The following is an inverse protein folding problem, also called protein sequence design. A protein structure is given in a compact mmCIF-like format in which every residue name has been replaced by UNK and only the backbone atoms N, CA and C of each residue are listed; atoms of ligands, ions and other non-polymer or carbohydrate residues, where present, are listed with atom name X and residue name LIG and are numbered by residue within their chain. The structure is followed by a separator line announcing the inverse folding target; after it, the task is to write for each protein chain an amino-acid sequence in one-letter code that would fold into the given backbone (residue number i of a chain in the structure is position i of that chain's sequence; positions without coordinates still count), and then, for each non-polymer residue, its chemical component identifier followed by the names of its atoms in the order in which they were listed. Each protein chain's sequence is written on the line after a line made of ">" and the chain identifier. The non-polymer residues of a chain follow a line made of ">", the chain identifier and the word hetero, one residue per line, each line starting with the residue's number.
data_IF_304458482416
#
_entry.id   IF_304458482416
#
_cell.length_a   1.000
_cell.length_b   1.000
_cell.length_c   1.000
_cell.angle_alpha   90.00
_cell.angle_beta   90.00
_cell.angle_gamma   90.00
#
_symmetry.space_group_name_H-M   'P 1'
#
loop_
_entity.id
_entity.type
_entity.pdbx_description
1 polymer ?
#
# COMPACT_ATOMS: atom_id res chain seq x y z
N UNK A 1 15.27 6.91 0.62
CA UNK A 1 15.38 5.85 0.52
C UNK A 1 14.70 4.56 1.02
N UNK A 2 13.82 4.48 0.85
CA UNK A 2 12.80 3.47 1.31
C UNK A 2 13.22 2.58 2.29
N UNK A 3 13.21 2.20 3.60
CA UNK A 3 13.90 1.00 4.06
C UNK A 3 13.74 -0.58 3.48
N UNK A 4 14.44 -1.23 3.96
CA UNK A 4 13.94 -2.63 3.69
C UNK A 4 12.70 -3.10 4.25
N UNK A 5 12.30 -2.58 5.18
CA UNK A 5 10.78 -2.97 5.82
C UNK A 5 9.89 -3.07 5.26
N UNK A 6 10.04 -1.30 4.36
CA UNK A 6 9.46 -0.68 3.61
C UNK A 6 8.75 -1.59 2.58
N UNK A 7 10.26 -1.99 1.40
CA UNK A 7 10.16 -2.47 0.38
C UNK A 7 9.82 -4.17 0.82
N UNK A 8 10.22 -4.84 2.34
CA UNK A 8 8.86 -6.11 2.28
C UNK A 8 7.55 -5.80 2.62
N UNK A 9 7.16 -5.12 3.14
CA UNK A 9 5.40 -4.52 2.94
C UNK A 9 4.82 -4.07 1.75
N UNK A 10 5.79 -3.55 0.70
CA UNK A 10 5.17 -3.42 -0.48
C UNK A 10 5.23 -4.62 -1.21
N UNK A 11 6.17 -5.64 -1.14
CA UNK A 11 6.22 -7.16 -1.72
C UNK A 11 4.18 -7.55 -1.18
N UNK A 12 4.41 -7.43 0.14
CA UNK A 12 3.18 -7.93 0.48
C UNK A 12 2.07 -7.55 0.01
N UNK A 13 1.94 -6.39 -0.20
CA UNK A 13 0.54 -5.59 -1.20
C UNK A 13 0.78 -6.14 -2.55
N UNK A 14 1.70 -6.02 -3.41
CA UNK A 14 2.05 -6.87 -4.79
C UNK A 14 1.40 -8.37 -4.82
N UNK A 15 1.41 -9.02 -3.74
CA UNK A 15 1.08 -10.36 -3.66
C UNK A 15 -0.19 -10.21 -3.75
N UNK A 16 -0.90 -9.50 -2.56
CA UNK A 16 -2.54 -9.38 -2.48
C UNK A 16 -3.20 -8.74 -3.50
N UNK A 17 -2.31 -7.82 -4.12
CA UNK A 17 -2.94 -7.34 -5.33
C UNK A 17 -3.61 -8.12 -6.59
N UNK A 18 -2.41 -9.37 -6.94
CA UNK A 18 -2.13 -10.55 -7.72
C UNK A 18 -3.22 -10.85 -7.38
N UNK A 19 -3.39 -11.67 -6.30
CA UNK A 19 -4.32 -12.59 -5.86
C UNK A 19 -5.22 -11.92 -5.53
N UNK A 20 -5.52 -11.19 -5.60
CA UNK A 20 -7.37 -10.75 -5.79
C UNK A 20 -7.80 -10.13 -6.92
N UNK A 21 -6.78 -10.30 -8.48
CA UNK A 21 -7.14 -10.08 -9.57
C UNK A 21 -6.28 -8.78 -9.92
N UNK A 22 -5.48 -8.26 -9.52
CA UNK A 22 -5.35 -7.03 -10.24
C UNK A 22 -3.54 -7.01 -10.83
N UNK A 23 -3.41 -6.56 -12.39
CA UNK A 23 -1.88 -6.42 -12.91
C UNK A 23 -1.76 -5.67 -11.70
N UNK A 24 -0.25 -5.88 -11.54
CA UNK A 24 0.34 -4.85 -10.45
C UNK A 24 0.97 -3.51 -11.61
N UNK A 25 0.45 -2.59 -11.77
CA UNK A 25 1.03 -1.98 -13.38
C UNK A 25 1.90 -0.44 -12.76
N UNK A 26 2.31 -0.95 -11.81
CA UNK A 26 3.22 0.12 -11.31
C UNK A 26 3.73 0.64 -9.81
N UNK A 27 4.97 1.00 -9.69
CA UNK A 27 5.56 0.37 -8.10
C UNK A 27 6.71 1.58 -7.62
N UNK A 28 6.90 2.20 -6.41
CA UNK A 28 7.73 3.41 -6.58
C UNK A 28 8.51 2.67 -5.54
N UNK A 29 9.75 2.24 -6.81
CA UNK A 29 10.88 1.69 -5.67
C UNK A 29 10.73 0.43 -6.05
N UNK A 30 11.90 -0.90 -5.17
CA UNK A 30 11.98 -2.12 -5.42
C UNK A 30 11.49 -2.77 -4.37
N UNK A 31 10.86 -4.54 -4.31
CA UNK A 31 10.88 -4.72 -3.72
C UNK A 31 11.94 -6.15 -3.99
N UNK A 32 12.10 -7.30 -2.33
CA UNK A 32 12.31 -8.06 -2.12
C UNK A 32 11.97 -9.32 -3.31
N UNK A 33 12.67 -9.95 -4.38
CA UNK A 33 11.80 -10.90 -4.67
C UNK A 33 10.76 -10.62 -5.59
N UNK A 34 10.53 -9.35 -5.91
CA UNK A 34 9.83 -8.55 -6.60
C UNK A 34 10.13 -9.00 -8.57
N UNK A 35 11.04 -9.59 -8.74
CA UNK A 35 10.97 -10.01 -10.09
C UNK A 35 10.79 -8.66 -11.07
N UNK A 36 9.72 -9.05 -11.93
CA UNK A 36 9.09 -7.97 -13.27
C UNK A 36 8.50 -6.84 -12.20
N UNK A 37 8.40 -6.98 -11.66
CA UNK A 37 7.87 -5.81 -10.88
C UNK A 37 8.64 -4.86 -10.59
N UNK A 38 10.08 -4.55 -10.18
CA UNK A 38 11.03 -3.96 -9.87
C UNK A 38 11.37 -2.84 -11.07
N UNK A 39 10.92 -3.37 -12.38
CA UNK A 39 10.96 -2.33 -13.41
C UNK A 39 9.81 -1.92 -13.88
N UNK A 40 9.17 -1.83 -12.86
CA UNK A 40 7.32 -1.19 -13.37
C UNK A 40 7.97 0.00 -13.47
N UNK A 41 7.21 1.37 -14.30
CA UNK A 41 7.07 2.60 -13.87
C UNK A 41 6.79 3.37 -12.43
N UNK A 42 6.97 4.37 -11.85
CA UNK A 42 6.20 4.74 -10.75
C UNK A 42 4.89 5.50 -11.24
N UNK A 43 4.20 4.57 -10.18
CA UNK A 43 2.79 4.98 -9.92
C UNK A 43 2.52 6.93 -10.28
N UNK A 44 1.43 7.13 -11.06
CA UNK A 44 1.04 8.87 -10.81
C UNK A 44 0.81 9.43 -9.64
N UNK A 45 0.95 10.27 -9.60
CA UNK A 45 0.85 11.82 -8.63
C UNK A 45 -0.99 11.83 -8.66
N UNK A 46 -1.35 11.95 -7.30
CA UNK A 46 -2.87 12.49 -7.36
C UNK A 46 -2.46 13.41 -5.69
N UNK A 47 -3.25 14.79 -6.19
CA UNK A 47 -3.19 15.67 -5.49
C UNK A 47 -1.63 15.79 -4.87
N UNK A 48 -0.66 15.94 -5.52
CA UNK A 48 0.60 15.87 -5.36
C UNK A 48 1.13 14.46 -4.22
N UNK A 49 0.33 13.32 -4.24
CA UNK A 49 1.43 12.52 -3.34
C UNK A 49 0.77 11.60 -4.47
N UNK A 50 2.21 10.94 -4.19
CA UNK A 50 2.09 9.01 -5.02
C UNK A 50 1.82 7.85 -3.99
N UNK A 51 1.08 7.02 -4.58
CA UNK A 51 0.83 5.86 -3.91
C UNK A 51 2.38 4.62 -4.30
N UNK A 52 2.55 4.07 -3.22
CA UNK A 52 3.80 3.41 -3.44
C UNK A 52 3.99 2.09 -4.57
N UNK A 53 2.25 1.51 -4.81
CA UNK A 53 2.24 0.77 -6.12
C UNK A 53 0.68 1.24 -6.67
N UNK A 54 0.32 0.78 -7.73
CA UNK A 54 -1.18 0.73 -8.15
C UNK A 54 -1.30 -0.86 -9.30
N UNK A 55 -2.38 -0.86 -9.54
CA UNK A 55 -2.94 -2.17 -10.04
C UNK A 55 -4.05 -1.91 -10.85
N UNK A 56 -4.31 -2.49 -11.83
CA UNK A 56 -5.27 -2.93 -12.58
C UNK A 56 -6.36 -3.69 -13.19
N UNK A 57 -7.21 -3.98 -12.65
CA UNK A 57 -8.15 -5.34 -13.18
C UNK A 57 -8.81 -5.52 -14.40
N UNK A 58 -7.81 -6.54 -15.01
CA UNK A 58 -8.24 -6.68 -16.75
C UNK A 58 -9.87 -6.96 -16.77
N UNK A 59 -10.19 -7.27 -15.50
CA UNK A 59 -11.17 -7.87 -15.93
C UNK A 59 -12.91 -7.04 -15.70
N UNK A 60 -12.29 -6.07 -15.49
CA UNK A 60 -13.28 -4.85 -14.62
C UNK A 60 -12.40 -3.45 -14.96
N UNK A 61 -11.45 -3.34 -15.16
CA UNK A 61 -11.69 -2.04 -15.07
C UNK A 61 -11.14 -1.36 -14.32
N UNK A 62 -11.39 -1.59 -12.80
CA UNK A 62 -11.21 -1.38 -11.64
C UNK A 62 -9.37 -0.97 -11.75
N UNK A 63 -9.30 0.11 -10.47
CA UNK A 63 -7.53 0.90 -10.29
C UNK A 63 -7.84 0.07 -8.68
N UNK A 64 -6.56 0.07 -8.86
CA UNK A 64 -6.25 -0.41 -6.79
C UNK A 64 -4.96 0.58 -6.40
N UNK A 65 -4.77 0.67 -5.68
CA UNK A 65 -3.53 1.50 -4.90
C UNK A 65 -3.34 1.13 -3.57
N UNK A 66 -1.66 1.00 -3.69
CA UNK A 66 -1.00 0.45 -2.13
C UNK A 66 -0.21 1.34 -1.38
N UNK A 67 -0.20 1.87 -0.45
CA UNK A 67 0.71 2.23 0.85
C UNK A 67 1.05 1.33 1.92
N UNK A 68 2.45 1.17 1.91
CA UNK A 68 3.14 0.55 2.83
C UNK A 68 4.19 1.45 3.77
N UNK A 69 3.40 1.25 5.11
CA UNK A 69 4.13 2.25 6.24
C UNK A 69 4.68 1.53 6.91
N UNK A 70 5.67 1.48 7.85
CA UNK A 70 7.27 0.97 8.99
C UNK A 70 6.06 1.88 10.19
N UNK A 71 6.49 0.95 11.34
CA UNK A 71 5.68 1.51 12.41
C UNK A 71 6.31 2.79 12.44
N UNK A 72 7.14 3.96 12.29
CA UNK A 72 7.35 4.69 12.57
C UNK A 72 6.77 5.58 11.89
N UNK A 73 6.34 5.50 9.99
CA UNK A 73 5.55 6.07 9.22
C UNK A 73 4.14 6.21 9.26
N UNK A 74 3.75 5.32 10.69
CA UNK A 74 2.22 5.41 10.47
C UNK A 74 1.82 5.98 10.76
N UNK A 75 1.65 6.98 11.98
CA UNK A 75 1.39 7.68 12.46
C UNK A 75 1.72 8.97 12.05
N UNK A 76 1.73 9.51 11.29
CA UNK A 76 2.59 10.88 10.85
C UNK A 76 1.30 11.61 10.16
N UNK A 77 1.57 12.94 9.97
CA UNK A 77 0.98 14.18 9.12
C UNK A 77 0.57 13.45 7.90
N UNK A 78 2.07 13.37 7.01
CA UNK A 78 1.95 12.98 6.38
C UNK A 78 1.30 11.63 5.21
N UNK A 79 1.25 10.31 6.45
CA UNK A 79 0.59 9.37 6.23
C UNK A 79 -1.25 9.80 5.75
N UNK A 80 -1.27 10.34 6.86
CA UNK A 80 -2.93 11.27 7.22
C UNK A 80 -3.20 11.58 5.74
N UNK A 81 -2.72 12.58 5.18
CA UNK A 81 -2.77 13.05 4.16
C UNK A 81 -2.77 12.00 2.76
N UNK A 82 -1.69 11.23 2.84
CA UNK A 82 -1.59 10.34 1.48
C UNK A 82 -3.17 9.34 1.85
N UNK A 83 -3.47 8.83 2.64
CA UNK A 83 -4.49 8.34 3.06
C UNK A 83 -6.02 8.55 2.89
N UNK A 84 -5.85 9.95 3.35
CA UNK A 84 -7.40 10.85 2.76
C UNK A 84 -7.00 10.49 1.24
N UNK A 85 -6.06 10.87 0.15
CA UNK A 85 -6.07 11.45 -0.68
C UNK A 85 -6.53 9.80 -1.76
N UNK A 86 -5.33 9.08 -1.18
CA UNK A 86 -5.73 7.41 -2.01
C UNK A 86 -7.21 7.16 -1.64
N UNK A 87 -7.82 6.51 -0.05
CA UNK A 87 -8.86 6.45 0.31
C UNK A 87 -10.21 6.96 -0.05
N UNK A 88 -9.99 7.73 -1.07
CA UNK A 88 -11.74 8.84 -1.56
C UNK A 88 -10.89 8.80 -3.13
N UNK A 89 -10.11 7.97 -3.43
CA UNK A 89 -10.24 8.11 -5.33
C UNK A 89 -11.72 6.82 -5.58
N UNK A 90 -11.82 7.47 -6.68
CA UNK A 90 -12.97 6.49 -7.47
C UNK A 90 -12.51 6.19 -8.35
N UNK A 91 -13.04 5.15 -9.16
CA UNK A 91 -13.06 4.63 -10.51
C UNK A 91 -13.63 5.31 -11.44
N UNK A 92 -13.45 5.64 -12.58
CA UNK A 92 -14.21 6.98 -13.52
C UNK A 92 -15.67 6.40 -14.04
N UNK A 93 -15.41 4.93 -14.76
CA UNK A 93 -16.67 4.69 -15.47
C UNK A 93 -18.24 4.76 -14.51
N UNK A 94 -18.08 4.20 -13.18
CA UNK A 94 -18.60 3.79 -11.95
C UNK A 94 -18.85 4.43 -10.63
N UNK A 95 -17.71 5.53 -10.36
CA UNK A 95 -17.41 6.11 -9.41
C UNK A 95 -17.44 5.01 -7.72
N UNK A 96 -16.98 4.06 -8.38
CA UNK A 96 -17.23 3.21 -7.39
C UNK A 96 -15.86 3.32 -6.77
N UNK A 97 -15.57 3.50 -5.25
CA UNK A 97 -13.99 3.82 -4.52
C UNK A 97 -13.41 2.83 -5.06
N UNK A 98 -11.91 3.45 -5.36
CA UNK A 98 -10.73 2.36 -6.16
C UNK A 98 -10.80 1.46 -4.21
N UNK A 99 -9.69 0.14 -5.06
CA UNK A 99 -9.42 -0.32 -4.11
C UNK A 99 -8.27 0.24 -2.83
N UNK A 100 -8.17 0.64 -1.86
CA UNK A 100 -6.60 0.80 -0.82
C UNK A 100 -6.28 -0.43 -0.65
N UNK A 101 -5.22 -0.59 -0.54
CA UNK A 101 -4.02 -1.77 0.08
C UNK A 101 -3.19 -0.88 1.04
N UNK A 102 -3.42 -1.30 2.20
CA UNK A 102 -2.63 -0.31 3.15
C UNK A 102 -1.79 -1.72 4.22
N UNK A 103 -0.76 -1.78 4.38
CA UNK A 103 0.39 -2.40 4.54
C UNK A 103 1.31 -1.86 5.54
N UNK A 104 1.31 -3.12 6.83
CA UNK A 104 1.87 -2.35 8.15
C UNK A 104 2.46 -3.77 8.80
N UNK A 105 3.82 -3.37 9.56
CA UNK A 105 3.91 -4.34 10.35
C UNK A 105 2.83 -4.43 11.50
N UNK A 106 2.61 -5.76 11.83
CA UNK A 106 1.16 -6.36 12.72
C UNK A 106 1.91 -5.38 14.52
N UNK A 107 2.73 -5.22 14.66
CA UNK A 107 2.58 -4.45 15.80
C UNK A 107 1.97 -2.78 15.77
N UNK A 108 2.04 -2.34 14.72
CA UNK A 108 1.48 -0.91 13.87
C UNK A 108 0.09 -1.11 14.11
N UNK A 109 -0.72 -2.56 13.93
CA UNK A 109 -2.37 -2.50 13.47
C UNK A 109 -2.67 -1.33 14.50
N UNK A 110 -2.48 -1.17 15.81
CA UNK A 110 -3.50 -0.04 16.53
C UNK A 110 -3.14 1.04 15.98
N UNK A 111 -1.75 1.71 15.47
CA UNK A 111 -1.67 3.20 15.00
C UNK A 111 -2.52 3.14 13.92
N UNK A 112 -3.19 2.04 13.14
CA UNK A 112 -3.24 2.15 11.52
C UNK A 112 -5.01 2.38 11.70
N UNK A 113 -5.12 1.56 12.58
CA UNK A 113 -6.84 2.24 13.22
C UNK A 113 -6.97 3.33 13.91
N UNK A 114 -5.86 3.98 14.35
CA UNK A 114 -6.31 5.31 14.78
C UNK A 114 -6.39 6.37 13.93
N UNK A 115 -4.84 5.99 12.66
CA UNK A 115 -4.90 6.75 11.63
C UNK A 115 -6.30 6.83 10.15
N UNK A 116 -6.97 5.59 9.91
CA UNK A 116 -7.78 5.72 9.82
C UNK A 116 -9.20 6.17 9.52
N UNK A 117 -9.40 5.68 11.05
CA UNK A 117 -10.57 6.62 12.15
C UNK A 117 -10.73 7.91 11.46
N UNK A 118 -9.31 8.58 11.97
CA UNK A 118 -9.05 9.91 12.04
C UNK A 118 -9.04 10.61 10.72
N UNK A 119 -9.14 9.84 9.25
CA UNK A 119 -8.97 10.26 7.54
C UNK A 119 -10.57 9.56 7.02
N UNK A 120 -11.43 8.79 8.30
CA UNK A 120 -12.61 8.44 7.68
C UNK A 120 -12.93 7.33 7.29
N UNK A 121 -11.94 6.37 7.27
CA UNK A 121 -11.58 5.30 6.44
C UNK A 121 -11.60 3.85 7.43
N UNK A 122 -11.74 4.02 8.37
CA UNK A 122 -11.94 3.14 9.57
C UNK A 122 -13.60 1.99 9.09
N UNK A 123 -13.17 0.52 8.77
CA UNK A 123 -14.53 -0.12 8.33
C UNK A 123 -14.62 0.39 7.06
N UNK A 124 -14.34 1.04 6.32
CA UNK A 124 -14.47 1.13 4.94
C UNK A 124 -14.07 -0.03 3.98
N UNK A 125 -15.16 -0.68 3.35
CA UNK A 125 -15.38 -2.46 2.49
C UNK A 125 -13.97 -1.72 1.27
N UNK A 126 -13.58 -0.93 1.16
CA UNK A 126 -12.41 -0.73 -0.50
C UNK A 126 -10.87 -0.90 0.03
N UNK A 127 -10.89 -0.46 1.74
CA UNK A 127 -9.62 -0.48 2.22
C UNK A 127 -9.22 -2.00 2.91
N UNK A 128 -7.98 -2.86 1.89
CA UNK A 128 -7.67 -4.04 2.32
C UNK A 128 -6.64 -3.53 3.44
N UNK A 129 -6.59 -4.08 4.46
CA UNK A 129 -5.71 -4.02 5.70
C UNK A 129 -4.81 -5.19 5.79
N UNK A 130 -3.61 -5.18 5.14
CA UNK A 130 -2.59 -6.03 5.54
C UNK A 130 -1.27 -5.62 7.13
N UNK A 131 -1.98 -6.97 7.85
CA UNK A 131 -0.75 -6.79 9.17
C UNK A 131 -0.15 -8.06 8.83
N UNK A 132 1.77 -7.81 8.80
CA UNK A 132 2.62 -8.29 8.53
C UNK A 132 3.34 -8.96 9.57
N UNK A 133 3.00 -10.26 9.66
CA UNK A 133 4.19 -10.53 11.30
C UNK A 133 5.38 -9.66 11.30
N UNK A 134 5.74 -9.09 12.28
CA UNK A 134 6.95 -8.29 12.20
C UNK A 134 8.25 -9.56 12.04
N UNK A 135 8.40 -10.11 12.12
CA UNK A 135 9.30 -11.30 12.12
C UNK A 135 9.88 -11.25 10.38
N UNK A 136 8.42 -10.94 9.78
CA UNK A 136 9.26 -11.23 8.89
C UNK A 136 9.72 -10.07 7.29
N UNK A 137 9.93 -8.99 8.35
CA UNK A 137 9.95 -7.78 8.12
C UNK A 137 11.57 -7.70 8.74
N UNK A 138 11.77 -8.03 10.33
CA UNK A 138 12.95 -7.61 10.66
C UNK A 138 13.71 -8.38 10.59
N UNK A 139 13.69 -9.95 10.17
CA UNK A 139 14.42 -10.79 9.40
C UNK A 139 15.47 -10.00 8.46
N UNK A 140 15.26 -9.02 7.66
CA UNK A 140 15.62 -8.20 6.67
C UNK A 140 16.41 -7.49 7.17
N UNK A 141 16.04 -6.77 8.74
CA UNK A 141 16.69 -5.44 9.28
C UNK A 141 18.41 -7.04 9.88
N UNK A 142 17.59 -7.87 10.38
CA UNK A 142 18.69 -8.36 11.26
C UNK A 142 19.76 -9.11 10.27
N UNK A 143 19.77 -9.37 9.16
CA UNK A 143 20.76 -9.98 7.85
C UNK A 143 21.80 -8.86 7.60
N UNK A 144 21.54 -7.68 8.48
CA UNK A 144 22.60 -6.40 7.68
C UNK A 144 23.47 -6.40 8.56
N UNK A 145 23.00 -6.92 10.14
CA UNK A 145 23.49 -6.74 11.64
C UNK A 145 24.83 -7.54 11.58
#
# INVERSE_FOLDING_TARGET
>A
MPSSSHQWLLLWIGRKMAADGFVVAGCDGSMPQGGLWNFLPRPPEFAGVRPDACGLSLGTGEYAFGEAKTSQDINTVHTRMQLRVFGHLTNRNDRVPCRLYVAVPRSAARDLDRVLKQVGLLGARHVVRLHVPDCLIEETSNERA
#
